data_IF_466431651130
#
_entry.id   IF_466431651130
#
_cell.length_a   1.000
_cell.length_b   1.000
_cell.length_c   1.000
_cell.angle_alpha   90.00
_cell.angle_beta   90.00
_cell.angle_gamma   90.00
#
_symmetry.space_group_name_H-M   'P 1'
#
loop_
_entity.id
_entity.type
_entity.pdbx_description
1 polymer ?
#
# COMPACT_ATOMS: atom_id res chain seq x y z
N UNK A 1 52.58 -49.07 -70.76
CA UNK A 1 52.96 -47.77 -70.21
C UNK A 1 52.10 -46.61 -70.48
N UNK A 2 50.76 -46.92 -69.40
CA UNK A 2 49.87 -45.67 -69.81
C UNK A 2 50.04 -44.58 -68.22
N UNK A 3 50.30 -43.18 -68.64
CA UNK A 3 50.03 -42.07 -67.15
C UNK A 3 48.78 -42.13 -67.09
N UNK A 4 48.54 -42.35 -65.58
CA UNK A 4 48.14 -41.38 -64.76
C UNK A 4 47.54 -40.27 -64.67
N UNK A 5 46.69 -39.41 -65.11
CA UNK A 5 46.63 -37.74 -64.89
C UNK A 5 45.34 -37.50 -64.68
N UNK A 6 44.86 -37.51 -63.03
CA UNK A 6 44.47 -35.91 -62.90
C UNK A 6 42.91 -35.59 -63.15
N UNK A 7 41.70 -36.18 -62.37
CA UNK A 7 40.62 -35.57 -62.56
C UNK A 7 40.86 -34.56 -61.37
N UNK A 8 40.44 -33.32 -61.94
CA UNK A 8 40.36 -31.45 -61.04
C UNK A 8 38.61 -31.83 -60.57
N UNK A 9 38.49 -32.31 -59.28
CA UNK A 9 37.31 -31.90 -58.36
C UNK A 9 37.37 -30.34 -58.47
N UNK A 10 35.88 -29.65 -58.72
CA UNK A 10 35.93 -28.27 -58.50
C UNK A 10 35.18 -28.27 -56.94
N UNK A 11 35.94 -27.91 -56.05
CA UNK A 11 34.95 -28.01 -54.79
C UNK A 11 34.90 -26.14 -54.81
N UNK A 12 33.40 -25.87 -54.76
CA UNK A 12 32.21 -25.02 -54.32
C UNK A 12 32.42 -24.78 -52.93
N UNK A 13 33.70 -23.86 -52.90
CA UNK A 13 33.40 -23.27 -51.04
C UNK A 13 32.29 -22.42 -50.80
N UNK A 14 30.98 -23.44 -49.90
CA UNK A 14 30.07 -22.48 -49.31
C UNK A 14 30.88 -21.99 -48.13
N UNK A 15 30.89 -20.70 -48.04
CA UNK A 15 31.07 -19.86 -46.85
C UNK A 15 29.78 -20.28 -46.09
N UNK A 16 29.37 -21.06 -45.18
CA UNK A 16 28.84 -20.91 -43.83
C UNK A 16 29.28 -19.73 -42.99
N UNK A 17 28.63 -18.42 -43.38
CA UNK A 17 28.74 -17.27 -42.58
C UNK A 17 27.47 -17.29 -41.42
N UNK A 18 27.78 -18.97 -40.26
CA UNK A 18 27.46 -19.06 -38.94
C UNK A 18 26.96 -17.57 -38.59
N UNK A 19 26.02 -16.92 -38.28
CA UNK A 19 25.59 -15.88 -37.40
C UNK A 19 25.38 -16.56 -36.34
N UNK A 20 26.56 -16.32 -35.47
CA UNK A 20 26.23 -16.82 -33.84
C UNK A 20 25.49 -15.77 -33.99
N UNK A 21 24.35 -15.25 -33.37
CA UNK A 21 23.46 -14.31 -32.55
C UNK A 21 23.73 -15.06 -31.51
N UNK A 22 25.26 -14.33 -30.89
CA UNK A 22 25.55 -14.21 -29.30
C UNK A 22 23.84 -14.12 -28.46
N UNK A 23 23.77 -15.16 -27.60
CA UNK A 23 22.75 -15.08 -26.61
C UNK A 23 22.96 -13.88 -26.23
N UNK A 24 21.77 -12.99 -26.03
CA UNK A 24 22.19 -11.61 -25.21
C UNK A 24 21.71 -12.45 -23.54
N UNK A 25 23.00 -12.02 -22.94
CA UNK A 25 22.87 -12.50 -21.39
C UNK A 25 22.37 -11.17 -20.76
N UNK A 26 20.96 -11.53 -20.21
CA UNK A 26 20.70 -10.93 -19.23
C UNK A 26 21.34 -10.64 -18.22
N UNK A 27 21.74 -8.86 -18.31
CA UNK A 27 22.24 -8.63 -16.80
C UNK A 27 21.61 -8.76 -15.40
N UNK A 28 22.57 -9.29 -14.79
CA UNK A 28 21.75 -10.11 -13.45
C UNK A 28 20.74 -8.91 -13.04
N UNK A 29 19.54 -9.46 -12.20
CA UNK A 29 18.93 -7.89 -11.76
C UNK A 29 19.52 -6.93 -10.64
N UNK A 30 19.48 -6.23 -10.95
CA UNK A 30 20.07 -4.85 -10.47
C UNK A 30 19.16 -4.49 -8.73
N UNK A 31 18.04 -4.47 -8.79
CA UNK A 31 17.36 -3.96 -8.01
C UNK A 31 15.90 -4.98 -7.59
N UNK A 32 15.87 -5.55 -6.41
CA UNK A 32 14.53 -5.99 -6.17
C UNK A 32 14.12 -5.21 -4.78
N UNK A 33 12.97 -5.06 -5.18
CA UNK A 33 12.29 -4.48 -4.03
C UNK A 33 11.13 -5.00 -3.75
N UNK A 34 10.44 -4.98 -2.32
CA UNK A 34 9.73 -6.12 -1.80
C UNK A 34 9.14 -4.89 -0.76
N UNK A 35 7.63 -4.95 -0.96
CA UNK A 35 7.01 -4.01 -0.36
C UNK A 35 5.67 -5.11 0.84
N UNK A 36 5.70 -4.90 2.13
CA UNK A 36 4.90 -5.74 2.20
C UNK A 36 3.65 -5.35 3.87
N UNK A 37 2.35 -4.51 3.36
CA UNK A 37 1.92 -4.35 4.22
C UNK A 37 0.63 -4.44 4.59
N UNK A 38 0.19 -4.66 5.82
CA UNK A 38 -1.05 -4.73 6.67
C UNK A 38 -2.07 -3.39 6.79
N UNK A 39 -3.01 -3.12 6.67
CA UNK A 39 -4.08 -2.19 6.79
C UNK A 39 -4.98 -1.93 7.69
N UNK A 40 -5.82 -1.38 8.18
CA UNK A 40 -7.48 -1.39 8.26
C UNK A 40 -7.92 -0.48 8.54
N UNK A 41 -9.22 0.10 8.23
CA UNK A 41 -9.98 1.49 8.77
C UNK A 41 -11.03 0.68 9.20
N UNK A 42 -11.11 2.43 9.72
CA UNK A 42 -12.91 2.36 10.63
C UNK A 42 -13.41 3.53 10.09
N UNK A 43 -14.94 3.39 9.47
CA UNK A 43 -15.42 4.17 9.51
C UNK A 43 -17.04 4.45 10.49
N UNK A 44 -17.12 5.40 11.38
CA UNK A 44 -18.71 5.08 12.04
C UNK A 44 -19.52 6.67 12.39
N UNK A 45 -20.44 6.32 11.57
CA UNK A 45 -21.42 7.47 12.02
C UNK A 45 -22.27 7.22 13.05
N UNK A 46 -22.78 8.00 13.90
CA UNK A 46 -23.59 8.10 15.07
C UNK A 46 -24.52 9.15 15.16
N UNK A 47 -25.76 9.05 15.50
CA UNK A 47 -26.56 9.97 15.42
C UNK A 47 -27.18 10.01 16.73
N UNK A 48 -27.33 11.10 17.55
CA UNK A 48 -27.40 11.16 19.18
C UNK A 48 -28.22 12.39 18.96
N UNK A 49 -30.07 12.40 19.46
CA UNK A 49 -30.83 13.20 19.32
C UNK A 49 -30.18 14.64 18.22
N UNK A 50 -29.85 15.68 18.30
CA UNK A 50 -28.66 16.64 17.24
C UNK A 50 -27.76 16.77 17.16
N UNK A 51 -27.13 15.79 17.30
CA UNK A 51 -25.64 15.15 17.57
C UNK A 51 -25.05 14.45 16.08
N UNK A 52 -24.64 14.33 15.61
CA UNK A 52 -24.22 13.59 14.93
C UNK A 52 -22.51 13.19 14.76
N UNK A 53 -21.71 12.55 15.16
CA UNK A 53 -20.44 12.27 15.62
C UNK A 53 -19.82 11.39 14.41
N UNK A 54 -19.23 11.34 13.59
CA UNK A 54 -18.52 10.97 12.62
C UNK A 54 -17.12 10.66 13.52
N UNK A 55 -16.61 9.19 13.19
CA UNK A 55 -15.36 8.73 13.69
C UNK A 55 -14.50 8.07 12.60
N UNK A 56 -13.28 8.23 11.82
CA UNK A 56 -12.94 7.64 11.07
C UNK A 56 -11.61 7.20 11.68
N UNK A 57 -11.03 6.19 11.43
CA UNK A 57 -9.48 5.52 12.11
C UNK A 57 -8.96 4.60 10.93
N UNK A 58 -7.66 5.12 10.90
CA UNK A 58 -6.99 4.20 9.73
C UNK A 58 -5.37 3.74 10.53
N UNK A 59 -5.33 2.53 10.52
CA UNK A 59 -4.06 2.11 10.86
C UNK A 59 -3.06 1.14 10.04
N UNK A 60 -1.79 1.62 10.26
CA UNK A 60 -0.72 0.51 8.74
C UNK A 60 0.63 -0.23 9.79
N UNK A 61 0.97 -0.98 9.73
CA UNK A 61 1.85 -1.58 9.72
C UNK A 61 2.50 -2.19 8.43
N UNK A 62 3.55 -2.07 8.31
CA UNK A 62 4.70 -2.45 7.38
C UNK A 62 6.12 -2.21 6.86
N UNK A 63 7.02 -3.05 5.86
CA UNK A 63 8.06 -3.66 5.62
C UNK A 63 8.26 -2.49 4.15
N UNK A 64 8.95 -1.93 4.30
CA UNK A 64 9.06 -0.95 2.63
C UNK A 64 10.54 -1.01 2.61
N UNK A 65 11.25 -1.70 1.08
CA UNK A 65 12.17 -2.29 0.58
C UNK A 65 12.95 -1.10 1.05
N UNK A 66 14.30 -1.91 0.41
CA UNK A 66 15.86 -1.16 0.97
C UNK A 66 16.23 -0.79 2.40
N UNK A 67 15.78 -1.35 3.81
CA UNK A 67 15.73 -0.87 4.89
C UNK A 67 15.76 -1.87 5.71
N UNK A 68 16.61 -2.84 5.40
CA UNK A 68 16.88 -3.91 6.56
C UNK A 68 18.19 -3.66 7.68
N UNK A 69 17.65 -3.25 8.58
CA UNK A 69 18.30 -3.33 9.56
C UNK A 69 17.39 -2.78 11.12
N UNK A 70 18.14 -3.03 12.53
CA UNK A 70 17.40 -2.46 13.77
C UNK A 70 16.87 -1.31 13.81
N UNK A 71 17.59 -0.68 13.32
CA UNK A 71 16.86 0.57 13.13
C UNK A 71 15.80 1.27 11.98
N UNK A 72 15.05 0.83 11.74
CA UNK A 72 13.93 1.23 10.45
C UNK A 72 12.64 0.76 11.09
N UNK A 73 12.23 1.83 11.33
CA UNK A 73 10.78 2.01 11.71
C UNK A 73 9.64 1.03 10.50
N UNK A 74 9.19 -0.04 11.36
CA UNK A 74 8.12 -0.75 10.65
C UNK A 74 6.41 -0.41 10.49
N UNK A 75 6.19 0.52 11.88
CA UNK A 75 5.17 0.84 11.98
C UNK A 75 4.86 1.69 11.17
N UNK A 76 3.80 1.56 10.34
CA UNK A 76 2.47 2.59 9.48
C UNK A 76 2.21 3.83 10.25
N UNK A 77 2.23 4.68 9.49
CA UNK A 77 0.66 5.18 10.24
C UNK A 77 -0.34 5.13 10.44
N UNK A 78 -0.75 5.70 11.92
CA UNK A 78 -2.14 5.48 12.39
C UNK A 78 -2.70 6.76 12.61
N UNK A 79 -3.73 6.63 12.09
CA UNK A 79 -4.24 7.71 12.15
C UNK A 79 -6.10 8.18 12.87
N UNK A 80 -6.55 9.25 13.22
CA UNK A 80 -7.90 9.43 13.69
C UNK A 80 -8.43 10.77 13.20
N UNK A 81 -10.01 10.71 12.60
CA UNK A 81 -10.42 11.61 12.53
C UNK A 81 -11.93 11.83 13.40
N UNK A 82 -12.23 13.34 14.51
CA UNK A 82 -13.40 12.77 14.57
C UNK A 82 -14.36 14.08 14.20
N UNK A 83 -15.37 14.09 13.89
CA UNK A 83 -16.26 15.31 13.48
C UNK A 83 -17.86 15.11 14.32
N UNK A 84 -18.15 15.87 14.92
CA UNK A 84 -18.96 16.43 16.02
C UNK A 84 -19.62 17.48 14.84
N UNK A 85 -20.92 17.08 14.58
CA UNK A 85 -22.11 18.24 13.76
C UNK A 85 -23.60 18.45 14.67
N UNK A 86 -24.00 19.45 14.82
CA UNK A 86 -25.45 20.05 15.30
C UNK A 86 -26.07 20.15 13.95
N UNK A 87 -27.06 19.11 14.11
CA UNK A 87 -27.72 18.98 13.07
C UNK A 87 -29.10 19.56 13.13
N UNK A 88 -29.31 20.13 14.27
CA UNK A 88 -30.55 21.17 14.54
C UNK A 88 -30.18 22.58 14.45
N UNK A 89 -28.69 22.87 14.63
CA UNK A 89 -27.81 24.04 14.99
C UNK A 89 -28.61 24.81 13.16
N UNK A 90 -28.91 25.83 12.68
CA UNK A 90 -29.14 26.26 11.44
C UNK A 90 -27.87 26.84 10.95
N UNK A 91 -27.62 26.36 9.52
CA UNK A 91 -26.34 26.56 9.44
C UNK A 91 -26.19 28.08 8.68
N UNK A 92 -24.78 28.75 9.46
CA UNK A 92 -24.50 30.25 9.05
C UNK A 92 -23.58 30.51 8.10
N UNK A 93 -24.63 30.81 7.51
CA UNK A 93 -24.37 31.01 5.93
C UNK A 93 -24.62 30.07 5.20
N UNK A 94 -24.98 30.46 3.59
CA UNK A 94 -25.27 29.47 2.39
C UNK A 94 -24.40 29.27 1.93
N UNK A 95 -24.53 28.18 1.48
CA UNK A 95 -24.21 27.43 -0.06
C UNK A 95 -24.48 26.00 0.01
N UNK A 96 -25.80 25.55 -0.56
CA UNK A 96 -25.89 23.93 -0.70
C UNK A 96 -24.77 23.41 -2.05
N UNK A 97 -23.64 22.73 -1.17
CA UNK A 97 -22.59 22.08 -2.08
C UNK A 97 -23.02 20.37 -0.83
N UNK A 98 -23.88 19.72 -1.21
CA UNK A 98 -23.51 17.86 -0.98
C UNK A 98 -23.30 17.58 0.55
N UNK A 99 -23.21 18.67 1.79
CA UNK A 99 -22.20 18.29 2.99
C UNK A 99 -23.42 18.08 3.90
N UNK A 100 -23.50 17.90 5.17
CA UNK A 100 -24.75 17.25 6.01
C UNK A 100 -25.25 18.47 6.51
N UNK A 101 -26.38 18.71 6.61
CA UNK A 101 -26.93 19.64 7.76
C UNK A 101 -26.63 20.18 8.38
N UNK A 102 -26.23 20.93 8.97
CA UNK A 102 -25.51 21.61 10.68
C UNK A 102 -24.79 22.02 10.63
N UNK A 103 -23.93 22.83 11.63
CA UNK A 103 -22.89 23.32 12.26
C UNK A 103 -21.79 22.32 12.89
N UNK A 104 -20.44 22.64 12.87
CA UNK A 104 -19.41 22.01 13.28
C UNK A 104 -19.15 22.06 14.42
N UNK A 105 -19.15 21.25 15.27
CA UNK A 105 -18.93 21.98 16.94
C UNK A 105 -17.67 21.50 17.24
N UNK A 106 -17.39 19.99 16.67
CA UNK A 106 -16.07 19.91 16.99
C UNK A 106 -15.68 19.01 15.39
N UNK A 107 -14.09 18.79 15.54
CA UNK A 107 -13.32 18.59 14.74
C UNK A 107 -12.23 18.46 15.12
N UNK A 108 -11.44 17.17 14.90
CA UNK A 108 -10.21 16.10 15.74
C UNK A 108 -9.17 15.78 14.52
N UNK A 109 -7.94 16.37 14.04
CA UNK A 109 -7.14 15.58 13.35
C UNK A 109 -5.99 14.57 14.10
N UNK A 110 -5.94 13.41 14.53
CA UNK A 110 -4.57 12.86 15.22
C UNK A 110 -3.93 12.13 14.28
N UNK A 111 -2.57 12.18 14.28
CA UNK A 111 -1.63 10.79 13.48
C UNK A 111 -0.75 9.97 14.94
N UNK A 112 0.05 9.29 14.53
CA UNK A 112 1.31 8.92 15.24
C UNK A 112 1.47 7.80 14.36
N UNK A 113 2.79 7.50 14.67
CA UNK A 113 4.01 6.57 13.49
C UNK A 113 4.54 6.14 14.62
N UNK A 114 4.26 6.04 16.15
CA UNK A 114 4.54 4.97 17.19
C UNK A 114 3.33 3.98 17.20
N UNK A 115 2.09 4.32 17.12
CA UNK A 115 0.85 3.50 17.37
C UNK A 115 0.90 2.80 15.92
N UNK A 116 0.86 1.51 15.86
CA UNK A 116 1.02 0.46 14.65
C UNK A 116 -0.17 -0.55 14.97
N UNK A 117 -0.87 -0.78 13.70
CA UNK A 117 -1.39 -2.06 13.39
C UNK A 117 -0.55 -3.55 13.96
N UNK A 118 -1.69 -3.97 14.72
CA UNK A 118 -1.01 -5.49 15.07
C UNK A 118 -2.59 -6.65 14.54
N UNK A 119 -1.82 -7.48 13.89
CA UNK A 119 -2.82 -8.04 13.12
C UNK A 119 -2.07 -9.70 13.35
N UNK A 120 -3.12 -11.03 13.44
CA UNK A 120 -2.94 -11.87 13.13
C UNK A 120 -2.53 -12.26 12.04
N UNK A 121 -1.40 -13.37 12.12
CA UNK A 121 -1.38 -14.21 10.85
C UNK A 121 -2.03 -14.44 9.52
N UNK A 122 -3.19 -14.63 10.19
CA UNK A 122 -4.75 -15.20 8.88
C UNK A 122 -6.10 -13.89 9.10
N UNK A 123 -5.31 -12.75 9.21
CA UNK A 123 -6.12 -11.62 9.22
C UNK A 123 -7.33 -12.01 9.84
N UNK A 124 -7.44 -12.56 11.30
CA UNK A 124 -8.42 -12.96 11.35
C UNK A 124 -9.10 -11.78 12.75
N UNK A 125 -8.15 -11.09 13.31
CA UNK A 125 -7.91 -9.93 14.32
C UNK A 125 -7.29 -9.06 13.72
N UNK A 126 -7.33 -7.70 14.16
CA UNK A 126 -6.31 -6.27 13.99
C UNK A 126 -6.70 -5.53 15.07
N UNK A 127 -5.31 -4.73 15.87
CA UNK A 127 -5.94 -4.19 16.71
C UNK A 127 -4.79 -2.90 16.77
N UNK A 128 -5.20 -1.59 17.01
CA UNK A 128 -4.55 -0.31 17.07
C UNK A 128 -4.61 0.70 18.02
N UNK A 129 -3.79 0.89 19.20
CA UNK A 129 -4.45 1.07 20.31
C UNK A 129 -3.16 2.23 20.80
N UNK A 130 -3.36 3.27 21.37
CA UNK A 130 -2.53 4.09 22.19
C UNK A 130 -2.64 5.46 21.69
N UNK A 131 -2.21 6.35 22.29
CA UNK A 131 -2.27 7.72 22.39
C UNK A 131 -1.80 8.50 20.52
N UNK A 132 -2.42 9.64 20.51
CA UNK A 132 -2.27 10.31 19.03
C UNK A 132 -2.15 12.15 19.56
N UNK A 133 -0.99 12.18 18.67
CA UNK A 133 -1.23 13.91 18.86
C UNK A 133 -1.66 14.50 17.42
N UNK A 134 -2.30 15.29 17.83
CA UNK A 134 -3.31 16.26 17.18
C UNK A 134 -3.43 17.52 16.77
N UNK A 135 -4.55 17.97 15.88
CA UNK A 135 -5.34 19.61 16.01
C UNK A 135 -6.68 19.50 16.67
N UNK A 136 -7.31 20.29 16.84
CA UNK A 136 -9.09 20.70 16.50
C UNK A 136 -9.30 21.53 15.18
N UNK A 137 -10.13 21.97 15.05
CA UNK A 137 -10.71 23.08 14.15
C UNK A 137 -9.88 24.44 14.20
N UNK A 138 -9.50 24.76 15.32
CA UNK A 138 -8.99 26.21 16.13
C UNK A 138 -7.38 26.15 16.14
N UNK A 139 -6.82 25.39 15.52
CA UNK A 139 -5.78 24.94 15.40
C UNK A 139 -4.96 24.77 16.60
N UNK A 140 -5.67 24.30 17.77
CA UNK A 140 -5.37 24.02 19.04
C UNK A 140 -4.93 22.63 19.42
N UNK A 141 -3.24 21.82 19.94
CA UNK A 141 -2.98 21.02 20.30
C UNK A 141 -3.63 20.02 21.03
N UNK A 142 -4.27 19.39 20.27
CA UNK A 142 -5.05 17.81 21.27
C UNK A 142 -4.43 16.98 21.39
N UNK A 143 -4.19 15.44 22.50
CA UNK A 143 -4.13 14.52 22.29
C UNK A 143 -5.24 13.59 22.82
N UNK A 144 -5.30 12.85 21.57
CA UNK A 144 -6.56 11.64 21.35
C UNK A 144 -6.00 9.85 21.38
N UNK A 145 -6.34 9.39 22.84
CA UNK A 145 -6.52 8.12 22.97
C UNK A 145 -7.50 7.67 21.82
N UNK A 146 -6.95 6.71 21.54
CA UNK A 146 -7.59 5.74 20.45
C UNK A 146 -7.22 4.15 21.07
N UNK A 147 -8.38 3.34 21.06
CA UNK A 147 -8.53 1.60 21.02
C UNK A 147 -9.25 1.58 20.01
N UNK A 148 -9.31 0.65 18.64
CA UNK A 148 -9.74 0.18 17.76
C UNK A 148 -9.39 -1.54 17.79
N UNK A 149 -10.57 -2.12 17.30
CA UNK A 149 -10.57 -3.38 17.63
C UNK A 149 -11.12 -4.17 16.19
N UNK A 150 -10.86 -4.78 15.00
CA UNK A 150 -11.11 -4.89 13.95
C UNK A 150 -11.62 -6.69 14.30
N UNK A 151 -12.59 -7.31 14.04
CA UNK A 151 -12.82 -8.87 14.39
C UNK A 151 -12.92 -9.40 12.81
N UNK A 152 -12.66 -9.69 12.43
CA UNK A 152 -12.53 -10.46 10.75
C UNK A 152 -13.54 -11.76 10.87
N UNK A 153 -14.36 -11.79 9.70
CA UNK A 153 -15.31 -12.84 9.88
C UNK A 153 -15.34 -13.43 8.40
N UNK A 154 -15.84 -14.64 8.02
CA UNK A 154 -15.86 -15.07 6.29
C UNK A 154 -14.52 -15.51 5.89
N UNK A 155 -14.56 -15.72 4.29
CA UNK A 155 -13.56 -16.31 3.87
C UNK A 155 -12.38 -14.94 3.54
N UNK A 156 -10.55 -15.60 3.49
CA UNK A 156 -9.80 -14.79 2.90
C UNK A 156 -10.03 -14.48 1.77
N UNK A 157 -9.88 -13.23 0.86
CA UNK A 157 -10.09 -13.11 -0.28
C UNK A 157 -8.68 -12.98 -0.68
N UNK A 158 -8.64 -13.42 -1.90
CA UNK A 158 -6.49 -13.11 -2.44
C UNK A 158 -7.23 -12.51 -3.81
N UNK A 159 -6.11 -11.59 -4.11
CA UNK A 159 -6.30 -11.37 -5.64
C UNK A 159 -4.49 -11.54 -5.94
N UNK A 160 -4.15 -11.77 -7.36
CA UNK A 160 -3.06 -10.84 -7.48
C UNK A 160 -2.61 -10.11 -8.89
N UNK A 161 -2.57 -8.89 -8.74
CA UNK A 161 -2.39 -7.95 -9.72
C UNK A 161 -0.82 -8.51 -10.42
N UNK A 162 -0.61 -8.14 -11.67
CA UNK A 162 1.02 -8.95 -12.37
C UNK A 162 0.89 -7.94 -13.76
N UNK A 163 2.17 -6.91 -13.31
CA UNK A 163 2.46 -6.08 -14.06
C UNK A 163 4.31 -7.01 -15.23
N UNK A 164 4.08 -6.61 -16.50
CA UNK A 164 5.04 -6.85 -17.00
C UNK A 164 5.40 -5.68 -18.50
N UNK A 165 6.21 -5.08 -17.86
CA UNK A 165 6.58 -3.29 -19.09
C UNK A 165 7.98 -3.96 -19.93
N UNK A 166 8.09 -4.02 -20.66
CA UNK A 166 9.56 -4.26 -21.69
C UNK A 166 9.27 -2.46 -21.98
N UNK A 167 10.46 -2.02 -21.40
CA UNK A 167 11.58 -0.88 -21.79
C UNK A 167 12.24 -0.70 -22.53
N UNK A 168 12.91 -0.17 -23.40
CA UNK A 168 13.90 0.39 -24.35
C UNK A 168 15.54 0.10 -23.47
N UNK A 169 15.58 0.21 -22.25
CA UNK A 169 16.41 0.57 -21.35
C UNK A 169 16.34 -1.08 -20.72
N UNK A 170 15.05 -1.73 -20.56
CA UNK A 170 14.96 -3.22 -19.56
C UNK A 170 13.66 -3.48 -19.61
N UNK A 171 13.68 -4.79 -18.52
CA UNK A 171 12.51 -5.33 -18.71
C UNK A 171 11.88 -4.82 -16.65
N UNK A 172 11.09 -4.51 -16.59
CA UNK A 172 10.55 -4.49 -15.55
C UNK A 172 9.40 -5.45 -15.33
N UNK A 173 9.27 -6.29 -13.71
CA UNK A 173 8.15 -7.18 -13.44
C UNK A 173 7.76 -7.18 -11.68
N UNK A 174 6.15 -6.35 -11.95
CA UNK A 174 6.16 -6.15 -10.42
C UNK A 174 4.83 -6.98 -10.43
N UNK A 175 4.49 -7.52 -8.96
CA UNK A 175 3.72 -8.15 -8.71
C UNK A 175 3.03 -7.84 -7.34
N UNK A 176 1.56 -7.70 -6.92
CA UNK A 176 1.38 -7.28 -5.50
C UNK A 176 0.48 -8.58 -5.54
N UNK A 177 -0.11 -9.06 -4.52
CA UNK A 177 -0.74 -10.31 -3.70
C UNK A 177 -1.24 -9.23 -2.36
N UNK A 178 -2.96 -9.27 -2.84
CA UNK A 178 -3.54 -8.37 -1.63
C UNK A 178 -4.61 -10.01 -1.39
N UNK A 179 -4.56 -9.66 -0.05
CA UNK A 179 -5.43 -10.04 0.59
C UNK A 179 -6.06 -9.68 1.82
N UNK A 180 -7.34 -9.92 1.76
CA UNK A 180 -8.66 -9.00 2.13
C UNK A 180 -9.29 -9.80 3.00
N UNK A 181 -10.24 -9.63 4.29
CA UNK A 181 -10.83 -10.14 4.97
C UNK A 181 -11.61 -9.44 5.44
N UNK A 182 -13.34 -9.23 5.15
CA UNK A 182 -14.09 -8.39 5.43
C UNK A 182 -13.64 -8.28 7.19
N UNK A 183 -14.66 -7.64 7.72
CA UNK A 183 -14.35 -6.92 8.93
C UNK A 183 -15.95 -6.38 9.84
N UNK A 184 -16.26 -6.87 11.20
CA UNK A 184 -16.37 -5.77 12.13
C UNK A 184 -15.33 -4.75 13.08
N UNK A 185 -15.42 -3.88 13.13
CA UNK A 185 -14.42 -2.92 13.60
C UNK A 185 -15.23 -1.70 14.90
N UNK A 186 -15.13 -2.04 16.13
CA UNK A 186 -15.76 -1.34 16.95
C UNK A 186 -13.92 -0.31 17.42
N UNK A 187 -15.06 0.91 17.92
CA UNK A 187 -13.91 1.71 18.18
C UNK A 187 -14.16 2.48 19.43
N UNK A 188 -13.28 3.06 20.48
CA UNK A 188 -13.04 3.63 21.51
C UNK A 188 -12.27 4.90 21.16
N UNK A 189 -12.63 5.90 21.23
CA UNK A 189 -12.03 7.49 20.89
C UNK A 189 -11.97 8.26 22.24
N UNK A 190 -11.55 9.02 23.03
CA UNK A 190 -11.14 9.62 24.16
C UNK A 190 -10.22 10.94 24.02
N UNK A 191 -11.09 12.36 23.93
CA UNK A 191 -10.84 13.26 23.52
C UNK A 191 -10.91 13.96 24.63
N UNK A 192 -10.10 14.63 25.70
CA UNK A 192 -10.24 15.61 26.40
C UNK A 192 -10.89 14.74 27.95
N UNK A 193 -11.21 13.66 27.95
CA UNK A 193 -11.81 12.92 28.93
C UNK A 193 -13.32 12.73 28.42
N UNK A 194 -13.62 13.45 27.08
CA UNK A 194 -14.97 12.79 26.98
C UNK A 194 -14.38 11.08 25.53
N UNK A 195 -15.45 10.30 26.05
CA UNK A 195 -15.10 8.91 25.02
C UNK A 195 -16.41 8.55 24.29
N UNK A 196 -16.04 8.64 22.94
CA UNK A 196 -16.24 8.49 22.09
C UNK A 196 -16.64 6.90 21.72
N UNK A 197 -18.02 6.27 20.74
CA UNK A 197 -17.59 4.83 20.62
C UNK A 197 -18.38 4.68 19.36
N UNK A 198 -17.84 3.78 18.67
CA UNK A 198 -18.40 3.67 17.10
C UNK A 198 -18.28 2.03 17.00
N UNK A 199 -18.77 1.23 15.99
CA UNK A 199 -19.02 0.18 15.42
C UNK A 199 -19.17 0.62 14.06
N UNK A 200 -18.19 -0.50 13.11
CA UNK A 200 -18.18 -0.19 11.68
C UNK A 200 -18.40 -2.12 11.15
N UNK A 201 -19.89 -2.37 10.48
CA UNK A 201 -20.10 -3.82 10.07
C UNK A 201 -19.60 -4.04 8.73
N UNK A 202 -18.90 -2.62 7.62
CA UNK A 202 -18.57 -2.63 6.51
C UNK A 202 -17.04 -2.57 6.33
N UNK A 203 -16.28 -2.92 7.67
CA UNK A 203 -14.89 -2.79 7.56
C UNK A 203 -13.92 -4.36 7.02
N UNK A 204 -12.78 -4.11 6.49
CA UNK A 204 -12.01 -4.66 6.68
C UNK A 204 -10.50 -4.65 7.12
N UNK A 205 -9.71 -5.82 7.07
CA UNK A 205 -8.40 -6.04 7.22
C UNK A 205 -7.86 -6.68 6.38
N UNK A 206 -6.82 -5.77 5.80
CA UNK A 206 -6.11 -6.11 5.04
C UNK A 206 -4.58 -6.16 4.48
N UNK A 207 -3.97 -7.47 3.73
CA UNK A 207 -2.61 -7.32 3.77
C UNK A 207 -1.99 -7.54 2.31
N UNK A 208 -1.25 -6.58 1.82
CA UNK A 208 -0.40 -6.60 0.45
C UNK A 208 0.79 -6.63 0.69
N UNK A 209 1.40 -7.75 -0.56
CA UNK A 209 2.39 -7.70 -0.58
C UNK A 209 3.06 -7.82 -2.15
N UNK A 210 3.81 -6.52 -2.39
CA UNK A 210 4.33 -6.30 -3.68
C UNK A 210 5.65 -6.68 -3.59
N UNK A 211 5.86 -6.95 -4.75
CA UNK A 211 7.55 -7.13 -5.39
C UNK A 211 7.98 -6.12 -6.60
N UNK A 212 8.96 -5.75 -7.01
CA UNK A 212 9.38 -5.02 -7.82
C UNK A 212 10.43 -5.55 -8.60
N UNK A 213 10.93 -6.05 -9.92
CA UNK A 213 12.08 -6.36 -10.11
C UNK A 213 12.45 -5.37 -11.24
N UNK A 214 13.21 -5.37 -11.69
CA UNK A 214 14.18 -4.46 -12.76
C UNK A 214 15.69 -5.27 -13.39
N UNK A 215 15.48 -5.75 -14.61
CA UNK A 215 16.67 -6.40 -15.51
C UNK A 215 16.85 -5.60 -16.58
N UNK A 216 18.05 -4.57 -16.41
CA UNK A 216 18.27 -3.53 -17.60
C UNK A 216 18.59 -4.39 -18.93
N UNK A 217 18.74 -3.88 -19.83
CA UNK A 217 19.66 -4.76 -20.98
C UNK A 217 20.70 -3.65 -21.29
N UNK A 218 21.23 -4.64 -22.10
CA UNK A 218 22.82 -4.26 -22.95
C UNK A 218 23.92 -4.84 -21.63
N UNK A 219 25.14 -4.18 -22.25
CA UNK A 219 26.65 -4.59 -21.92
C UNK A 219 27.01 -3.42 -20.74
N UNK A 220 26.23 -2.06 -21.16
CA UNK A 220 26.62 -1.34 -20.31
C UNK A 220 25.12 -0.52 -19.65
N UNK A 221 24.11 -1.28 -18.70
CA UNK A 221 23.08 -0.99 -18.50
C UNK A 221 23.10 0.65 -18.12
N UNK A 222 22.20 1.51 -18.26
CA UNK A 222 22.13 2.50 -17.71
C UNK A 222 22.17 2.84 -16.54
N UNK A 223 22.74 3.85 -15.59
CA UNK A 223 22.71 4.28 -14.59
C UNK A 223 21.71 4.40 -13.72
N UNK A 224 20.67 4.66 -14.48
CA UNK A 224 19.52 5.95 -13.50
C UNK A 224 18.31 4.85 -13.86
N UNK A 225 18.46 3.58 -14.32
CA UNK A 225 17.45 2.56 -15.02
C UNK A 225 16.41 1.92 -13.34
N UNK A 226 15.53 2.78 -12.72
CA UNK A 226 14.72 2.92 -11.45
C UNK A 226 13.41 2.66 -11.78
N UNK A 227 12.85 1.85 -12.79
CA UNK A 227 11.48 2.17 -12.64
C UNK A 227 11.12 1.75 -11.62
N UNK A 228 11.59 0.94 -10.37
CA UNK A 228 10.72 -0.10 -9.49
C UNK A 228 10.82 1.31 -7.94
N UNK A 229 11.35 2.34 -8.70
CA UNK A 229 11.43 3.44 -6.92
C UNK A 229 10.01 4.04 -6.42
N UNK A 230 9.47 3.07 -5.65
CA UNK A 230 8.17 3.33 -4.82
C UNK A 230 6.93 2.94 -5.53
N UNK A 231 7.08 1.79 -6.14
CA UNK A 231 5.87 1.54 -7.07
C UNK A 231 5.23 0.49 -6.84
N UNK A 232 3.83 0.69 -7.49
CA UNK A 232 2.81 -0.55 -8.02
C UNK A 232 2.74 0.39 -9.26
N UNK A 233 3.52 -0.60 -10.29
CA UNK A 233 3.04 -0.43 -11.99
C UNK A 233 3.21 0.86 -12.74
#
# INVERSE_FOLDING_TARGET
>A
MHPLSRTSAALASLALVTMTASAAVASPPRMYHSVSVESASFDSVRVDGCLQTEIFAAATTGHWAGRHGPSVRQQGPTSVFVRVTDLCASPAGITAAAGPRGAVVLQVEATSMDVGLRTDQHLRSAVASGALEGTDQDGAPVQVGMDVHWTAAGPLEHSTLAHHTRLPEGQVTAADNAWRRAATATATVTLDGRVLTGTDEDSAVERVKSHCIEVPTGRFPPEDFYPCFGFPG
#
